data_IF_945196017636
#
_entry.id   IF_945196017636
#
_cell.length_a   1.000
_cell.length_b   1.000
_cell.length_c   1.000
_cell.angle_alpha   90.00
_cell.angle_beta   90.00
_cell.angle_gamma   90.00
#
_symmetry.space_group_name_H-M   'P 1'
#
loop_
_entity.id
_entity.type
_entity.pdbx_description
1 polymer ?
#
# COMPACT_ATOMS: atom_id res chain seq x y z
N UNK A 1 -5.58 1.03 0.17
CA UNK A 1 -4.93 2.18 1.24
C UNK A 1 -5.13 2.91 0.58
N UNK A 2 -4.24 4.45 1.10
CA UNK A 2 -4.57 5.79 1.25
C UNK A 2 -3.09 6.53 0.49
N UNK A 3 -2.92 7.13 0.15
CA UNK A 3 -1.64 7.96 -1.01
C UNK A 3 -1.95 8.43 -2.22
N UNK A 4 -0.84 9.55 -2.35
CA UNK A 4 -0.82 9.52 -4.37
C UNK A 4 0.08 8.65 -4.77
N UNK A 5 0.61 7.92 -4.75
CA UNK A 5 1.56 6.60 -5.23
C UNK A 5 0.17 5.75 -5.83
N UNK A 6 -0.51 5.25 -4.53
CA UNK A 6 -1.95 4.59 -4.20
C UNK A 6 -2.97 4.37 -5.55
N UNK A 7 -3.44 5.76 -5.44
CA UNK A 7 -4.14 6.74 -6.70
C UNK A 7 -3.80 6.97 -7.44
N UNK A 8 -2.56 7.01 -7.54
CA UNK A 8 -2.02 7.13 -9.47
C UNK A 8 -2.11 5.31 -10.41
N UNK A 9 -2.43 4.46 -9.30
CA UNK A 9 -2.55 3.33 -9.79
C UNK A 9 -3.33 3.19 -10.31
N UNK A 10 -4.96 3.76 -10.05
CA UNK A 10 -6.69 3.54 -10.11
C UNK A 10 -6.51 3.85 -11.48
N UNK A 11 -6.13 4.54 -12.49
CA UNK A 11 -6.11 4.62 -13.44
C UNK A 11 -6.42 3.82 -14.54
N UNK A 12 -4.85 2.81 -14.20
CA UNK A 12 -4.74 1.58 -14.89
C UNK A 12 -5.67 0.74 -14.59
N UNK A 13 -6.43 0.13 -13.83
CA UNK A 13 -7.68 -0.32 -13.27
C UNK A 13 -8.89 -0.59 -14.18
N UNK A 14 -8.69 0.83 -15.01
CA UNK A 14 -9.73 0.58 -15.91
C UNK A 14 -10.13 -0.33 -17.04
N UNK A 15 -9.48 -1.05 -17.56
CA UNK A 15 -9.24 -2.46 -18.60
C UNK A 15 -9.69 -3.76 -17.54
N UNK A 16 -9.30 -3.85 -16.54
CA UNK A 16 -9.99 -5.18 -15.71
C UNK A 16 -11.71 -5.58 -15.39
N UNK A 17 -11.84 -6.55 -15.59
CA UNK A 17 -13.18 -7.11 -15.69
C UNK A 17 -13.79 -7.39 -14.32
N UNK A 18 -14.91 -7.53 -13.38
CA UNK A 18 -14.72 -8.06 -12.44
C UNK A 18 -14.34 -7.83 -11.21
N UNK A 19 -13.64 -6.61 -11.02
CA UNK A 19 -12.45 -6.24 -10.38
C UNK A 19 -13.56 -5.75 -9.01
N UNK A 20 -12.82 -6.26 -7.99
CA UNK A 20 -14.02 -5.85 -6.54
C UNK A 20 -12.62 -5.26 -5.82
N UNK A 21 -12.43 -3.67 -5.26
CA UNK A 21 -11.41 -3.15 -4.46
C UNK A 21 -12.23 -2.59 -3.50
N UNK A 22 -11.63 -2.63 -2.79
CA UNK A 22 -11.52 -2.25 -0.85
C UNK A 22 -10.72 -1.46 -0.75
N UNK A 23 -11.14 0.34 -0.14
CA UNK A 23 -9.71 1.26 0.35
C UNK A 23 -10.78 1.99 1.81
N UNK A 24 -9.84 2.56 2.34
CA UNK A 24 -10.02 3.78 3.37
C UNK A 24 -10.25 4.71 3.00
N UNK A 25 -9.97 4.96 1.89
CA UNK A 25 -9.24 6.70 1.24
C UNK A 25 -10.71 7.18 0.77
N UNK A 26 -10.94 8.15 0.93
CA UNK A 26 -11.83 8.89 0.31
C UNK A 26 -11.21 9.41 -1.56
N UNK A 27 -10.80 9.59 -1.84
CA UNK A 27 -10.25 10.08 -2.84
C UNK A 27 -9.71 9.09 -3.58
N UNK A 28 -9.20 8.10 -3.07
CA UNK A 28 -9.28 6.71 -4.14
C UNK A 28 -10.59 6.09 -4.40
N UNK A 29 -11.43 6.43 -3.41
CA UNK A 29 -13.06 5.71 -3.33
C UNK A 29 -13.38 6.75 -4.73
N UNK A 30 -13.36 8.15 -4.66
CA UNK A 30 -13.67 8.99 -5.72
C UNK A 30 -12.97 8.82 -6.93
N UNK A 31 -11.80 8.24 -7.12
CA UNK A 31 -11.11 8.01 -8.14
C UNK A 31 -11.83 6.66 -9.03
N UNK A 32 -11.62 5.51 -7.99
CA UNK A 32 -12.64 4.40 -8.41
C UNK A 32 -14.14 4.52 -9.39
N UNK A 33 -15.22 5.45 -8.84
CA UNK A 33 -16.52 5.77 -9.21
C UNK A 33 -16.43 6.50 -10.93
N UNK A 34 -15.29 6.46 -11.00
CA UNK A 34 -14.84 7.26 -12.35
C UNK A 34 -14.56 6.77 -13.19
N UNK A 35 -14.31 5.43 -13.03
CA UNK A 35 -13.77 4.03 -14.13
C UNK A 35 -14.99 3.59 -14.65
N UNK A 36 -14.84 3.38 -16.21
CA UNK A 36 -16.24 3.13 -17.20
C UNK A 36 -16.41 1.34 -17.14
N UNK A 37 -15.68 0.65 -16.19
CA UNK A 37 -15.40 -1.00 -16.44
C UNK A 37 -16.03 -0.60 -14.93
N UNK A 38 -17.16 0.25 -14.01
CA UNK A 38 -17.39 0.22 -12.75
C UNK A 38 -17.18 -1.46 -11.71
N UNK A 39 -15.90 -1.05 -11.23
CA UNK A 39 -15.52 -2.04 -10.54
C UNK A 39 -16.39 -2.19 -9.08
N UNK A 40 -16.44 -3.14 -8.69
CA UNK A 40 -17.14 -3.12 -7.27
C UNK A 40 -16.50 -2.30 -5.94
N UNK A 41 -16.98 -1.10 -5.58
CA UNK A 41 -16.35 -0.58 -4.75
C UNK A 41 -16.78 -0.95 -3.24
N UNK A 42 -15.87 -1.63 -2.19
CA UNK A 42 -15.82 -1.48 -0.71
C UNK A 42 -15.29 -0.49 -0.24
N UNK A 43 -15.93 0.20 1.07
CA UNK A 43 -15.43 0.92 2.19
C UNK A 43 -14.89 0.20 3.08
N UNK A 44 -13.82 0.59 3.85
CA UNK A 44 -13.98 -0.25 5.46
C UNK A 44 -14.68 0.56 6.23
N UNK A 45 -15.17 1.54 5.95
CA UNK A 45 -15.81 2.70 7.16
C UNK A 45 -14.34 3.06 8.41
N UNK A 46 -14.90 3.45 9.40
CA UNK A 46 -14.44 3.66 10.45
C UNK A 46 -14.24 4.79 11.08
N UNK A 47 -13.32 5.43 11.61
CA UNK A 47 -13.15 7.04 12.31
C UNK A 47 -12.04 7.62 10.90
N UNK A 48 -12.55 8.99 10.89
CA UNK A 48 -11.30 9.75 9.98
C UNK A 48 -10.16 10.12 10.62
N UNK A 49 -9.07 10.14 10.13
CA UNK A 49 -7.81 10.44 10.75
C UNK A 49 -7.43 11.22 9.14
N UNK A 50 -7.41 12.82 10.15
CA UNK A 50 -6.66 13.99 9.26
C UNK A 50 -5.33 13.98 8.93
N UNK A 51 -5.04 13.11 9.47
CA UNK A 51 -3.04 13.33 9.52
C UNK A 51 -2.71 12.23 7.94
N UNK A 52 -3.15 10.70 8.05
CA UNK A 52 -3.82 9.85 7.10
C UNK A 52 -4.35 10.31 5.93
N UNK A 53 -5.62 11.11 6.19
CA UNK A 53 -6.23 11.29 4.93
C UNK A 53 -7.11 10.29 4.64
N UNK A 54 -7.48 9.27 5.77
CA UNK A 54 -8.42 8.20 5.75
C UNK A 54 -8.94 7.73 6.96
N UNK A 55 -9.78 6.45 6.68
CA UNK A 55 -10.49 6.06 7.72
C UNK A 55 -9.25 4.60 8.37
N UNK A 56 -9.53 4.92 9.63
CA UNK A 56 -8.70 4.11 10.57
C UNK A 56 -9.94 3.37 11.44
N UNK A 57 -9.15 2.86 12.50
CA UNK A 57 -9.73 2.22 14.21
C UNK A 57 -10.19 1.03 13.88
N UNK A 58 -11.14 0.62 15.07
CA UNK A 58 -11.56 -0.88 14.85
C UNK A 58 -12.56 -1.29 14.01
N UNK A 59 -13.39 -0.82 13.77
CA UNK A 59 -14.58 -0.64 12.90
C UNK A 59 -14.20 -1.27 11.28
N UNK A 60 -12.95 -0.42 10.99
CA UNK A 60 -12.43 -0.72 9.69
C UNK A 60 -11.46 -1.93 9.95
N UNK A 61 -11.16 -1.98 10.80
CA UNK A 61 -10.43 -3.63 10.73
C UNK A 61 -11.34 -4.52 11.22
N UNK A 62 -12.73 -4.69 11.75
CA UNK A 62 -13.48 -5.69 11.59
C UNK A 62 -14.01 -5.82 10.16
N UNK A 63 -13.84 -4.63 9.73
CA UNK A 63 -14.62 -5.08 8.13
C UNK A 63 -13.85 -5.74 7.59
N UNK A 64 -12.42 -5.49 7.52
CA UNK A 64 -11.21 -6.07 6.47
C UNK A 64 -10.95 -7.06 6.93
N UNK A 65 -11.38 -7.81 7.89
CA UNK A 65 -11.10 -9.29 8.69
C UNK A 65 -12.42 -10.20 8.17
N UNK A 66 -13.45 -9.34 7.57
CA UNK A 66 -14.38 -10.11 7.23
C UNK A 66 -14.04 -10.95 5.88
N UNK A 67 -13.15 -10.30 4.94
CA UNK A 67 -12.36 -10.84 3.65
C UNK A 67 -11.30 -11.44 3.14
N UNK A 68 -11.10 -11.65 2.17
CA UNK A 68 -9.94 -12.20 1.85
C UNK A 68 -9.61 -11.51 0.90
N UNK A 69 -8.46 -11.10 0.22
CA UNK A 69 -8.37 -10.46 -0.91
C UNK A 69 -6.97 -10.85 -1.37
N UNK A 70 -6.91 -10.86 -2.94
CA UNK A 70 -5.67 -11.31 -3.59
C UNK A 70 -4.95 -10.65 -3.82
N UNK A 71 -4.60 -9.24 -3.35
CA UNK A 71 -3.62 -8.45 -3.33
C UNK A 71 -3.66 -7.16 -2.79
N UNK A 72 -2.90 -6.91 -1.82
CA UNK A 72 -2.62 -5.24 -1.52
C UNK A 72 -1.81 -4.36 -2.06
N UNK A 73 -2.66 -3.37 -2.03
CA UNK A 73 -1.66 -2.13 -2.81
C UNK A 73 -1.31 -1.03 -1.77
N UNK A 74 -0.19 -1.01 -1.37
CA UNK A 74 0.40 0.00 -0.62
C UNK A 74 1.17 0.62 -0.54
N UNK A 75 1.12 1.99 -0.18
CA UNK A 75 2.24 3.14 -0.23
C UNK A 75 3.54 3.30 1.13
N UNK A 76 4.26 3.67 1.35
CA UNK A 76 5.21 4.00 2.24
C UNK A 76 5.57 5.41 2.23
N UNK A 77 6.21 6.15 3.23
CA UNK A 77 6.51 7.08 3.92
C UNK A 77 7.88 7.10 4.16
N UNK A 78 8.63 6.12 3.92
CA UNK A 78 9.94 5.46 3.94
C UNK A 78 10.27 3.96 3.95
N UNK A 79 10.90 3.75 3.76
CA UNK A 79 11.73 2.04 3.64
C UNK A 79 12.96 2.62 4.59
N UNK A 80 13.17 1.33 5.86
CA UNK A 80 14.46 1.13 6.33
C UNK A 80 14.74 -0.37 6.19
N UNK A 81 15.61 -0.67 5.27
CA UNK A 81 16.47 -1.64 5.01
C UNK A 81 16.53 -3.02 5.37
N UNK A 82 16.68 -2.57 6.94
CA UNK A 82 16.79 -3.45 7.82
C UNK A 82 15.27 -3.91 8.42
N UNK A 83 14.27 -3.04 8.57
CA UNK A 83 13.19 -3.05 9.13
C UNK A 83 11.35 -3.35 8.70
N UNK A 84 11.83 -2.63 7.23
CA UNK A 84 10.66 -2.59 6.77
C UNK A 84 10.51 -1.27 5.98
N UNK A 85 8.37 -1.09 5.85
CA UNK A 85 7.80 0.34 5.34
C UNK A 85 8.36 1.00 7.18
N UNK A 86 8.65 2.31 7.07
CA UNK A 86 8.47 3.56 7.92
C UNK A 86 7.85 4.18 7.85
N UNK A 87 6.87 5.12 9.00
CA UNK A 87 6.47 5.94 9.10
C UNK A 87 6.32 6.73 10.66
N UNK A 88 6.02 7.95 10.50
CA UNK A 88 5.87 9.02 11.68
C UNK A 88 4.09 8.88 12.64
N UNK A 89 3.52 8.02 11.35
CA UNK A 89 2.56 7.88 12.13
C UNK A 89 2.06 6.68 12.62
N UNK A 90 1.65 6.86 13.77
CA UNK A 90 1.00 5.36 15.22
C UNK A 90 0.66 5.09 14.87
N UNK A 91 -0.71 5.42 14.51
CA UNK A 91 -2.20 4.46 13.53
C UNK A 91 -1.54 3.58 12.91
N UNK A 92 -0.88 2.27 12.94
CA UNK A 92 0.09 1.78 12.16
C UNK A 92 -0.97 0.07 11.92
N UNK A 93 -2.14 -0.46 13.04
CA UNK A 93 -3.22 -1.28 13.21
C UNK A 93 -3.61 -2.07 12.09
N UNK A 94 -4.06 -0.96 10.97
CA UNK A 94 -5.12 -1.16 9.56
C UNK A 94 -4.12 -1.30 8.88
N UNK A 95 -2.73 -0.99 8.46
CA UNK A 95 -2.05 -1.55 7.46
C UNK A 95 -1.58 -3.45 7.90
N UNK A 96 -1.21 -3.34 8.95
CA UNK A 96 -1.08 -4.92 9.81
C UNK A 96 -2.17 -6.15 9.24
N UNK A 97 -3.81 -4.94 9.35
CA UNK A 97 -4.51 -5.68 9.36
C UNK A 97 -4.83 -5.93 7.40
N UNK A 98 -4.41 -5.27 6.69
CA UNK A 98 -4.57 -5.15 5.20
C UNK A 98 -4.09 -6.76 5.00
N UNK A 99 -2.30 -6.36 5.37
CA UNK A 99 -1.69 -7.14 5.41
C UNK A 99 -2.06 -8.59 5.46
N UNK A 100 -2.61 -8.68 6.49
CA UNK A 100 -3.06 -10.49 7.22
C UNK A 100 -4.27 -10.77 6.35
N UNK A 101 -5.05 -9.78 5.68
CA UNK A 101 -6.22 -10.25 4.84
C UNK A 101 -6.03 -10.61 3.48
N UNK A 102 -4.56 -9.89 3.48
CA UNK A 102 -4.20 -10.05 1.57
C UNK A 102 -3.24 -11.34 1.66
N UNK A 103 -3.14 -11.86 0.21
CA UNK A 103 -2.39 -12.93 -0.52
C UNK A 103 -1.04 -12.52 -0.96
N UNK A 104 -1.01 -11.32 -1.31
CA UNK A 104 0.15 -10.94 -1.70
C UNK A 104 0.18 -9.30 -1.67
N UNK A 105 1.16 -8.92 -0.66
CA UNK A 105 1.46 -7.63 -0.43
C UNK A 105 2.40 -6.94 -1.17
N UNK A 106 1.94 -5.91 -2.37
CA UNK A 106 2.53 -4.69 -2.81
C UNK A 106 2.79 -3.64 -2.59
N UNK A 107 4.29 -2.98 -2.34
CA UNK A 107 4.37 -1.99 -1.87
C UNK A 107 5.09 -0.98 -2.71
N UNK A 108 4.48 -0.05 -2.92
CA UNK A 108 4.67 1.04 -4.15
C UNK A 108 5.18 2.40 -3.14
N UNK A 109 6.66 2.52 -3.74
CA UNK A 109 7.54 3.11 -3.01
C UNK A 109 8.27 4.01 -4.07
N UNK A 110 8.80 5.58 -4.45
CA UNK A 110 9.70 6.44 -4.99
C UNK A 110 10.56 5.71 -4.50
N UNK A 111 11.86 5.39 -4.71
CA UNK A 111 13.17 5.45 -4.27
C UNK A 111 13.58 6.53 -3.50
N UNK A 112 13.52 7.75 -3.84
CA UNK A 112 14.12 8.70 -2.66
C UNK A 112 13.58 8.40 -1.49
N UNK A 113 12.66 7.51 -1.30
CA UNK A 113 12.30 6.89 0.18
C UNK A 113 13.06 5.92 0.69
N UNK A 114 13.79 5.52 -0.10
CA UNK A 114 14.68 4.46 0.66
C UNK A 114 15.72 4.38 1.69
N UNK A 115 16.26 3.68 2.35
CA UNK A 115 16.69 4.60 3.71
C UNK A 115 16.28 5.79 4.29
N UNK A 116 15.31 6.03 4.36
CA UNK A 116 14.20 6.89 5.11
C UNK A 116 13.87 5.87 6.39
N UNK A 117 14.82 6.47 7.39
CA UNK A 117 14.65 5.38 8.91
C UNK A 117 13.70 6.40 10.10
N UNK A 118 12.49 5.90 9.73
CA UNK A 118 11.46 6.75 10.69
C UNK A 118 10.95 5.66 11.79
N UNK A 119 10.23 6.51 12.86
CA UNK A 119 10.60 5.79 14.41
C UNK A 119 9.41 4.51 14.28
N UNK A 120 7.95 4.45 13.53
CA UNK A 120 7.51 3.20 13.76
C UNK A 120 7.38 2.11 12.34
N UNK A 121 7.76 1.46 12.44
CA UNK A 121 7.96 0.44 11.47
C UNK A 121 6.39 0.26 10.91
N UNK A 122 6.11 0.11 9.92
CA UNK A 122 4.60 -0.27 9.03
C UNK A 122 4.04 -1.61 8.81
N UNK A 123 5.18 -1.96 8.21
CA UNK A 123 5.27 -3.63 7.34
C UNK A 123 6.52 -4.32 7.57
N UNK A 124 6.46 -5.09 7.99
CA UNK A 124 7.80 -5.13 8.45
C UNK A 124 8.38 -6.47 7.12
N UNK A 125 9.81 -6.64 6.20
CA UNK A 125 10.17 -7.31 5.17
C UNK A 125 9.16 -8.99 5.36
N UNK A 126 8.92 -9.53 6.62
CA UNK A 126 8.36 -10.84 5.70
C UNK A 126 6.93 -10.63 5.83
N UNK A 127 5.92 -9.33 5.62
CA UNK A 127 4.66 -9.69 5.88
C UNK A 127 4.70 -8.66 4.44
N UNK A 128 5.99 -7.95 3.33
CA UNK A 128 5.86 -7.84 1.79
C UNK A 128 6.47 -8.80 0.91
N UNK A 129 5.97 -8.67 -0.11
CA UNK A 129 6.33 -10.04 -0.99
C UNK A 129 6.80 -8.99 -2.18
N UNK A 130 5.88 -7.70 -2.53
CA UNK A 130 6.52 -7.13 -3.62
C UNK A 130 6.78 -5.73 -3.47
N UNK A 131 7.96 -5.43 -3.97
CA UNK A 131 8.17 -3.45 -3.86
C UNK A 131 8.10 -3.04 -5.55
N UNK A 132 7.51 -2.22 -5.76
CA UNK A 132 7.86 -1.43 -6.67
C UNK A 132 8.89 -0.31 -6.80
N UNK A 133 9.22 0.40 -7.09
CA UNK A 133 9.68 1.35 -7.43
C UNK A 133 10.68 2.09 -8.92
N UNK A 134 10.83 2.94 -9.05
CA UNK A 134 11.88 4.11 -9.79
C UNK A 134 12.93 3.33 -10.40
N UNK A 135 13.42 3.00 -11.59
CA UNK A 135 15.05 2.83 -12.36
C UNK A 135 15.94 3.66 -11.74
N UNK A 136 15.54 4.87 -10.95
CA UNK A 136 17.13 5.27 -9.80
C UNK A 136 17.18 4.30 -8.64
N UNK A 137 16.66 3.42 -8.06
CA UNK A 137 17.14 2.68 -7.04
C UNK A 137 18.82 2.40 -7.36
N UNK A 138 19.66 2.00 -6.22
CA UNK A 138 20.85 2.00 -6.29
C UNK A 138 20.84 0.41 -6.52
N UNK A 139 21.86 -0.72 -6.92
CA UNK A 139 22.07 -1.80 -7.26
C UNK A 139 21.71 -2.32 -5.83
N UNK A 140 23.05 -1.44 -5.19
CA UNK A 140 23.08 -1.98 -3.53
C UNK A 140 21.72 -2.18 -2.75
N UNK A 141 21.36 -0.87 -2.88
CA UNK A 141 20.13 -1.07 -2.11
C UNK A 141 18.89 -2.00 -2.43
N UNK A 142 18.93 -2.36 -4.17
CA UNK A 142 18.20 -3.06 -4.29
C UNK A 142 18.64 -5.05 -3.95
N UNK A 143 19.69 -4.94 -3.89
CA UNK A 143 20.20 -6.52 -3.66
C UNK A 143 20.25 -6.58 -1.72
N UNK A 144 20.27 -5.37 -1.41
CA UNK A 144 19.78 -5.59 0.22
C UNK A 144 18.16 -5.83 0.48
N UNK A 145 17.30 -5.52 -0.60
CA UNK A 145 15.76 -5.66 -0.44
C UNK A 145 15.29 -6.65 -0.99
N UNK A 146 16.65 -7.49 -1.73
CA UNK A 146 15.97 -9.20 -2.14
C UNK A 146 16.60 -9.61 -1.32
N UNK A 147 17.36 -9.45 -0.82
CA UNK A 147 18.01 -10.25 0.48
C UNK A 147 17.43 -10.43 1.88
N UNK A 148 16.37 -9.61 1.59
CA UNK A 148 15.34 -9.80 2.94
C UNK A 148 13.62 -10.63 2.06
N UNK A 149 14.26 -11.39 1.02
CA UNK A 149 13.01 -12.44 0.42
C UNK A 149 11.81 -11.59 -0.13
N UNK A 150 12.35 -10.07 -1.01
CA UNK A 150 10.95 -9.71 -1.55
C UNK A 150 11.27 -9.51 -2.71
N UNK A 151 10.55 -9.33 -3.94
CA UNK A 151 10.70 -9.40 -5.04
C UNK A 151 11.02 -7.89 -5.58
N UNK A 152 12.01 -7.46 -6.31
CA UNK A 152 11.79 -5.57 -6.26
C UNK A 152 11.46 -5.59 -8.16
N UNK A 153 11.12 -4.66 -8.42
CA UNK A 153 10.27 -4.48 -9.87
C UNK A 153 10.35 -3.06 -9.48
N UNK A 154 11.54 -2.57 -10.63
CA UNK A 154 12.10 -1.67 -11.03
C UNK A 154 11.18 -0.69 -12.32
N UNK A 155 10.67 0.40 -12.17
CA UNK A 155 9.45 0.56 -13.48
C UNK A 155 10.47 2.25 -14.39
N UNK A 156 10.52 2.56 -15.16
CA UNK A 156 10.94 3.76 -15.57
C UNK A 156 9.63 4.95 -15.56
N UNK A 157 10.28 5.76 -14.86
CA UNK A 157 9.75 7.01 -14.92
C UNK A 157 9.71 8.30 -15.80
N UNK A 158 8.50 8.74 -16.14
CA UNK A 158 8.34 9.18 -17.41
C UNK A 158 9.07 10.65 -17.12
#
# INVERSE_FOLDING_TARGET
>A
ESGSTTAALIKHLNRKQGLVVMTNSLSVATALRSLENEPTLLMTGGTWDTRSESFQGNNAEQVLRSYDFDQLFIGADGIDLERGTTTFNELVRLSHVMAEVSREVIVMVESQKIGRKMPNVELTWQQIDVLITDNKLSQTDKDAIMAQGVEVICVDVA
#
